data_IF_775094461614
#
_entry.id   IF_775094461614
#
_cell.length_a   1.000
_cell.length_b   1.000
_cell.length_c   1.000
_cell.angle_alpha   90.00
_cell.angle_beta   90.00
_cell.angle_gamma   90.00
#
_symmetry.space_group_name_H-M   'P 1'
#
loop_
_entity.id
_entity.type
_entity.pdbx_description
1 polymer ?
#
# COMPACT_ATOMS: atom_id res chain seq x y z
N UNK A 1 15.31 -25.78 12.76
CA UNK A 1 15.54 -25.89 14.27
C UNK A 1 13.84 -24.82 14.21
N UNK A 2 12.83 -25.22 14.09
CA UNK A 2 11.73 -24.18 13.89
C UNK A 2 11.28 -23.59 15.59
N UNK A 3 11.85 -22.29 15.77
CA UNK A 3 12.13 -21.75 17.02
C UNK A 3 10.10 -21.37 17.13
N UNK A 4 9.81 -22.08 18.32
CA UNK A 4 8.77 -22.04 18.17
C UNK A 4 8.32 -20.43 19.61
N UNK A 5 8.36 -19.32 19.13
CA UNK A 5 8.47 -18.47 19.87
C UNK A 5 6.75 -17.88 20.33
N UNK A 6 6.86 -18.14 21.47
CA UNK A 6 5.38 -17.41 22.51
C UNK A 6 4.29 -16.20 21.11
N UNK A 7 3.34 -16.26 21.15
CA UNK A 7 2.91 -15.29 20.30
C UNK A 7 3.53 -13.84 20.71
N UNK A 8 3.09 -13.45 21.88
CA UNK A 8 3.20 -12.43 22.61
C UNK A 8 5.02 -11.92 22.24
N UNK A 9 5.61 -12.84 22.30
CA UNK A 9 7.31 -12.47 22.28
C UNK A 9 7.44 -12.20 20.41
N UNK A 10 6.42 -13.08 19.44
CA UNK A 10 6.22 -12.38 18.30
C UNK A 10 5.97 -10.86 18.31
N UNK A 11 5.35 -10.71 18.48
CA UNK A 11 4.26 -9.33 18.70
C UNK A 11 5.22 -8.59 19.10
N UNK A 12 6.17 -8.41 20.10
CA UNK A 12 6.88 -7.58 20.64
C UNK A 12 8.42 -7.15 19.86
N UNK A 13 8.49 -8.40 19.35
CA UNK A 13 9.76 -8.26 18.44
C UNK A 13 9.06 -7.11 16.81
N UNK A 14 8.32 -7.55 16.64
CA UNK A 14 7.78 -6.83 15.60
C UNK A 14 7.38 -5.11 15.84
N UNK A 15 7.25 -4.82 17.05
CA UNK A 15 6.96 -3.51 17.31
C UNK A 15 8.13 -2.98 18.05
N UNK A 16 9.28 -3.44 18.59
CA UNK A 16 10.58 -3.35 18.51
C UNK A 16 10.74 -2.64 17.54
N UNK A 17 11.08 -3.74 16.80
CA UNK A 17 11.54 -3.43 14.94
C UNK A 17 10.77 -2.07 14.55
N UNK A 18 9.60 -1.99 14.27
CA UNK A 18 9.25 -1.14 13.89
C UNK A 18 9.32 0.18 14.74
N UNK A 19 9.21 0.57 15.75
CA UNK A 19 9.97 1.54 16.74
C UNK A 19 11.41 1.90 16.44
N UNK A 20 12.07 0.89 16.15
CA UNK A 20 14.04 1.16 16.00
C UNK A 20 13.74 1.56 14.81
N UNK A 21 13.21 1.40 13.93
CA UNK A 21 13.02 1.83 12.16
C UNK A 21 12.21 3.18 12.34
N UNK A 22 11.43 3.51 12.96
CA UNK A 22 10.80 4.79 13.00
C UNK A 22 12.01 5.81 13.82
N UNK A 23 12.21 5.31 14.78
CA UNK A 23 13.43 6.31 15.31
C UNK A 23 14.31 6.46 14.37
N UNK A 24 14.87 5.36 14.08
CA UNK A 24 16.34 6.15 13.31
C UNK A 24 15.70 6.91 11.62
N UNK A 25 14.39 7.05 11.48
CA UNK A 25 14.19 7.67 10.04
C UNK A 25 13.64 8.98 10.93
N UNK A 26 13.29 9.44 12.03
CA UNK A 26 12.63 10.41 12.60
C UNK A 26 14.40 10.99 13.18
N UNK A 27 15.41 10.47 13.95
CA UNK A 27 16.41 10.77 14.15
C UNK A 27 17.53 11.30 12.95
N UNK A 28 17.03 11.30 11.21
CA UNK A 28 17.98 11.50 10.55
C UNK A 28 17.41 12.43 9.36
N UNK A 29 15.61 12.75 9.37
CA UNK A 29 15.22 13.61 8.96
C UNK A 29 14.98 14.48 9.98
N UNK A 30 15.02 16.39 8.88
CA UNK A 30 14.65 17.33 9.63
C UNK A 30 13.33 17.26 9.43
N UNK A 31 12.37 17.56 9.81
CA UNK A 31 11.14 17.31 9.40
C UNK A 31 10.54 18.93 9.18
N UNK A 32 11.59 19.77 9.27
CA UNK A 32 11.56 21.11 8.60
C UNK A 32 12.03 21.17 7.36
N UNK A 33 12.35 20.40 7.17
CA UNK A 33 12.97 20.67 5.27
C UNK A 33 12.25 19.39 4.96
N UNK A 34 11.61 18.55 5.24
CA UNK A 34 10.74 17.65 4.80
C UNK A 34 9.45 18.61 4.41
N UNK A 35 9.01 19.43 5.50
CA UNK A 35 7.60 19.91 5.14
C UNK A 35 7.85 21.38 4.22
N UNK A 36 9.29 21.93 4.11
CA UNK A 36 9.78 22.45 3.43
C UNK A 36 9.37 22.26 1.86
N UNK A 37 10.21 20.89 1.51
CA UNK A 37 10.19 20.45 0.22
C UNK A 37 9.12 20.13 -0.02
N UNK A 38 8.15 19.47 0.58
CA UNK A 38 6.57 19.22 0.76
C UNK A 38 6.12 21.03 -0.08
N UNK A 39 6.22 22.09 0.67
CA UNK A 39 5.30 23.39 0.38
C UNK A 39 5.95 23.80 -0.82
N UNK A 40 7.44 23.38 -1.58
CA UNK A 40 8.07 24.26 -2.48
C UNK A 40 7.60 22.93 -3.54
N UNK A 41 7.13 21.95 -3.60
CA UNK A 41 6.65 21.23 -4.46
C UNK A 41 5.66 21.29 -5.01
N UNK A 42 5.72 21.40 -6.57
CA UNK A 42 5.23 21.68 -7.63
C UNK A 42 3.87 20.92 -7.83
N UNK A 43 2.66 21.40 -7.38
CA UNK A 43 1.53 20.99 -7.76
C UNK A 43 1.16 20.14 -8.71
N UNK A 44 1.85 20.35 -9.68
CA UNK A 44 1.50 20.19 -11.06
C UNK A 44 2.15 18.73 -10.94
N UNK A 45 3.50 18.19 -10.81
CA UNK A 45 3.82 17.16 -10.69
C UNK A 45 3.00 15.96 -9.65
N UNK A 46 2.86 16.28 -8.79
CA UNK A 46 2.07 15.61 -7.52
C UNK A 46 1.10 15.06 -7.94
N UNK A 47 -0.16 16.36 -9.03
CA UNK A 47 -1.39 15.84 -10.04
C UNK A 47 -1.10 15.34 -11.01
N UNK A 48 0.19 15.23 -11.37
CA UNK A 48 0.52 14.49 -12.56
C UNK A 48 1.16 12.44 -11.91
N UNK A 49 1.18 12.55 -10.98
CA UNK A 49 1.76 11.27 -10.48
C UNK A 49 0.62 10.63 -10.06
N UNK A 50 -0.38 11.57 -9.57
CA UNK A 50 -1.47 10.80 -8.72
C UNK A 50 -2.65 10.62 -9.80
N UNK A 51 -2.72 11.08 -11.10
CA UNK A 51 -3.39 10.50 -12.07
C UNK A 51 -2.79 9.17 -12.53
N UNK A 52 -1.36 9.47 -12.80
CA UNK A 52 -1.14 7.97 -13.48
C UNK A 52 -1.13 6.97 -12.53
N UNK A 53 -1.02 7.21 -11.04
CA UNK A 53 -1.39 6.46 -10.27
C UNK A 53 -2.39 5.62 -10.45
N UNK A 54 -3.68 6.25 -10.75
CA UNK A 54 -5.03 5.97 -10.67
C UNK A 54 -5.56 5.33 -12.38
N UNK A 55 -4.35 5.74 -12.99
CA UNK A 55 -4.30 5.01 -14.42
C UNK A 55 -4.25 4.12 -14.47
N UNK A 56 -2.84 3.69 -13.40
CA UNK A 56 -2.26 2.63 -13.06
C UNK A 56 -2.93 1.37 -12.91
N UNK A 57 -3.97 1.48 -11.83
CA UNK A 57 -4.85 0.80 -10.93
C UNK A 57 -6.16 0.68 -11.89
N UNK A 58 -6.46 1.33 -12.58
CA UNK A 58 -7.87 1.00 -13.58
C UNK A 58 -7.40 0.14 -14.82
N UNK A 59 -6.15 0.11 -15.37
CA UNK A 59 -5.22 -0.61 -15.86
C UNK A 59 -5.21 -2.38 -14.78
N UNK A 60 -4.61 -2.27 -13.65
CA UNK A 60 -4.98 -3.40 -13.04
C UNK A 60 -5.79 -4.45 -12.66
N UNK A 61 -6.94 -3.13 -12.47
CA UNK A 61 -8.35 -3.37 -12.62
C UNK A 61 -8.71 -4.42 -13.56
N UNK A 62 -8.73 -4.10 -15.12
CA UNK A 62 -8.86 -4.41 -15.92
C UNK A 62 -8.29 -5.75 -16.20
N UNK A 63 -6.98 -6.56 -16.03
CA UNK A 63 -6.13 -7.51 -16.23
C UNK A 63 -6.77 -8.40 -15.27
N UNK A 64 -7.59 -7.81 -14.00
CA UNK A 64 -8.14 -8.52 -13.18
C UNK A 64 -9.78 -8.59 -13.51
N UNK A 65 -9.76 -8.30 -14.28
CA UNK A 65 -11.19 -9.04 -14.38
C UNK A 65 -11.18 -9.93 -15.76
N UNK A 66 -10.32 -9.78 -16.61
CA UNK A 66 -10.30 -10.24 -17.72
C UNK A 66 -9.73 -11.93 -16.96
N UNK A 67 -8.80 -11.90 -16.15
CA UNK A 67 -8.05 -13.14 -15.62
C UNK A 67 -9.71 -13.67 -14.83
N UNK A 68 -10.02 -13.05 -13.98
CA UNK A 68 -11.60 -13.71 -13.78
C UNK A 68 -12.46 -14.08 -14.23
N UNK A 69 -12.74 -13.49 -15.07
CA UNK A 69 -13.62 -14.12 -16.78
C UNK A 69 -12.84 -15.67 -16.94
N UNK A 70 -11.41 -15.63 -17.60
CA UNK A 70 -11.26 -16.95 -17.35
C UNK A 70 -11.21 -17.62 -16.87
N UNK A 71 -11.71 -17.68 -15.49
CA UNK A 71 -11.71 -18.77 -14.26
C UNK A 71 -13.30 -18.71 -14.20
N UNK A 72 -14.04 -18.70 -15.39
CA UNK A 72 -15.69 -18.52 -15.50
C UNK A 72 -16.48 -17.61 -14.49
N UNK A 73 -15.80 -16.29 -14.09
CA UNK A 73 -16.11 -15.39 -13.12
C UNK A 73 -16.53 -14.29 -13.53
N UNK A 74 -17.96 -13.86 -14.03
CA UNK A 74 -18.27 -12.85 -15.05
C UNK A 74 -18.85 -11.86 -14.37
N UNK A 75 -17.73 -10.90 -13.87
CA UNK A 75 -18.09 -9.69 -12.84
C UNK A 75 -17.88 -8.60 -14.05
N UNK A 76 -19.20 -7.51 -13.41
CA UNK A 76 -19.27 -6.65 -14.15
C UNK A 76 -17.69 -5.69 -13.87
N UNK A 77 -17.30 -4.77 -14.91
CA UNK A 77 -15.90 -3.64 -14.39
C UNK A 77 -16.07 -2.94 -13.55
N UNK A 78 -17.17 -2.06 -13.37
CA UNK A 78 -17.68 -1.19 -12.50
C UNK A 78 -17.74 -1.77 -10.64
N UNK A 79 -18.16 -3.15 -10.74
CA UNK A 79 -18.17 -3.82 -9.88
C UNK A 79 -16.90 -4.45 -9.45
N UNK A 80 -15.58 -5.17 -10.69
CA UNK A 80 -14.65 -5.55 -10.20
C UNK A 80 -13.73 -4.21 -9.24
N UNK A 81 -13.95 -2.94 -10.88
CA UNK A 81 -13.15 -1.63 -9.88
C UNK A 81 -13.21 -1.40 -8.57
N UNK A 82 -14.42 -1.47 -8.26
CA UNK A 82 -15.02 -1.42 -6.68
C UNK A 82 -14.27 -2.33 -5.83
N UNK A 83 -14.41 -3.58 -6.15
CA UNK A 83 -13.82 -5.00 -5.34
C UNK A 83 -11.86 -4.93 -5.64
N UNK A 84 -11.33 -4.27 -6.58
CA UNK A 84 -9.65 -4.38 -6.43
C UNK A 84 -9.73 -2.73 -5.67
N UNK A 85 -10.57 -1.82 -5.63
CA UNK A 85 -10.21 -0.85 -4.33
C UNK A 85 -9.90 -0.63 -3.13
N UNK A 86 -11.01 -1.47 -2.74
CA UNK A 86 -11.21 -2.23 -1.67
C UNK A 86 -10.47 -3.55 -1.38
N UNK A 87 -10.11 -4.37 -1.95
CA UNK A 87 -8.69 -5.19 -1.34
C UNK A 87 -7.35 -4.31 -1.54
N UNK A 88 -7.00 -3.52 -2.25
CA UNK A 88 -5.94 -2.86 -2.38
C UNK A 88 -6.19 -1.61 -0.91
N UNK A 89 -7.11 -1.12 -0.33
CA UNK A 89 -7.43 -0.86 0.78
C UNK A 89 -6.98 -2.05 2.00
N UNK A 90 -7.55 -3.14 2.01
CA UNK A 90 -7.27 -4.22 2.89
C UNK A 90 -5.92 -4.40 3.11
N UNK A 91 -5.17 -4.21 1.84
CA UNK A 91 -3.86 -4.84 1.95
C UNK A 91 -2.54 -3.96 2.47
N UNK A 92 -3.20 -2.39 3.06
CA UNK A 92 -2.69 -1.83 3.53
C UNK A 92 -2.47 -2.43 5.62
N UNK A 93 -3.14 -2.91 5.75
CA UNK A 93 -3.84 -3.60 7.12
C UNK A 93 -3.34 -5.25 7.77
N UNK A 94 -3.84 -5.82 6.37
CA UNK A 94 -3.34 -7.63 6.36
C UNK A 94 -2.04 -7.68 5.45
N UNK A 95 -1.37 -8.18 6.01
CA UNK A 95 -0.30 -9.00 5.05
C UNK A 95 -0.62 -10.04 3.88
N UNK A 96 -0.49 -9.91 2.70
CA UNK A 96 -0.84 -10.50 1.66
C UNK A 96 -2.68 -10.38 0.80
N UNK A 97 -3.36 -9.48 1.09
CA UNK A 97 -4.01 -8.72 0.10
C UNK A 97 -3.71 -9.05 -1.77
N UNK A 98 -4.59 -9.46 -2.18
CA UNK A 98 -4.72 -9.35 -4.04
C UNK A 98 -3.35 -8.84 -4.64
#
# INVERSE_FOLDING_TARGET
MKINLPPFVKVLLKLAVTVAALWYVFSRLDLQEVLGTIAQSKFLYLSGALILFVLSKMISSLRLNKFLASTGMLISERTNMKLYLLGMYYNLFLPGGI
#
